data_IF_811588644989
#
_entry.id   IF_811588644989
#
_cell.length_a   1.000
_cell.length_b   1.000
_cell.length_c   1.000
_cell.angle_alpha   90.00
_cell.angle_beta   90.00
_cell.angle_gamma   90.00
#
_symmetry.space_group_name_H-M   'P 1'
#
loop_
_entity.id
_entity.type
_entity.pdbx_description
1 polymer ?
#
# COMPACT_ATOMS: atom_id res chain seq x y z
N UNK A 1 -3.43 10.60 11.13
CA UNK A 1 -4.10 9.28 10.52
C UNK A 1 -5.28 9.27 10.33
N UNK A 2 -6.32 9.02 9.48
CA UNK A 2 -7.55 9.18 9.49
C UNK A 2 -8.46 8.33 8.32
N UNK A 3 -10.04 8.17 8.57
CA UNK A 3 -10.22 7.20 7.33
C UNK A 3 -10.18 8.24 5.79
N UNK A 4 -10.33 7.62 4.84
CA UNK A 4 -10.82 8.09 3.65
C UNK A 4 -12.09 8.59 3.15
N UNK A 5 -11.94 9.74 2.80
CA UNK A 5 -13.45 10.43 2.62
C UNK A 5 -13.35 10.91 1.10
N UNK A 6 -14.09 10.57 0.07
CA UNK A 6 -14.40 11.00 -1.09
C UNK A 6 -13.57 12.08 -1.80
N UNK A 7 -13.68 13.30 -0.66
CA UNK A 7 -12.51 14.56 -0.70
C UNK A 7 -11.17 14.27 -1.24
N UNK A 8 -10.59 13.19 -0.57
CA UNK A 8 -9.26 13.02 -0.41
C UNK A 8 -8.70 12.38 -2.02
N UNK A 9 -9.84 11.90 -3.23
CA UNK A 9 -8.95 10.97 -3.98
C UNK A 9 -8.45 11.99 -4.88
N UNK A 10 -8.69 13.40 -5.38
CA UNK A 10 -7.75 14.08 -6.36
C UNK A 10 -6.20 14.22 -5.40
N UNK A 11 -6.06 14.25 -4.02
CA UNK A 11 -4.68 14.19 -4.14
C UNK A 11 -3.89 12.41 -3.39
N UNK A 12 -4.79 11.88 -3.48
CA UNK A 12 -4.32 10.39 -3.71
C UNK A 12 -3.76 9.72 -4.92
N UNK A 13 -5.01 10.29 -5.79
CA UNK A 13 -4.15 9.71 -7.28
C UNK A 13 -2.92 10.95 -7.93
N UNK A 14 -2.73 12.23 -7.10
CA UNK A 14 -1.02 12.43 -7.34
C UNK A 14 -0.51 12.05 -7.04
N UNK A 15 -0.31 11.71 -5.72
CA UNK A 15 0.72 11.15 -4.46
C UNK A 15 1.11 9.98 -5.53
N UNK A 16 0.13 8.82 -5.94
CA UNK A 16 0.14 7.73 -6.67
C UNK A 16 0.91 7.61 -7.76
N UNK A 17 0.71 8.35 -8.75
CA UNK A 17 0.71 8.97 -9.85
C UNK A 17 2.21 9.08 -9.53
N UNK A 18 2.88 10.00 -9.13
CA UNK A 18 3.70 10.58 -8.48
C UNK A 18 5.09 9.15 -8.33
N UNK A 19 4.03 8.57 -7.32
CA UNK A 19 5.21 7.85 -6.76
C UNK A 19 5.69 6.40 -8.22
N UNK A 20 4.29 6.34 -8.82
CA UNK A 20 4.75 5.26 -10.22
C UNK A 20 5.75 6.01 -10.57
N UNK A 21 6.03 7.38 -11.14
CA UNK A 21 6.70 7.85 -12.40
C UNK A 21 8.17 7.81 -12.10
N UNK A 22 8.37 7.49 -10.14
CA UNK A 22 9.58 7.22 -9.70
C UNK A 22 10.11 5.72 -10.28
N UNK A 23 9.40 4.81 -10.77
CA UNK A 23 9.27 3.43 -11.33
C UNK A 23 10.37 3.57 -12.39
N UNK A 24 10.36 4.35 -13.18
CA UNK A 24 10.95 4.26 -13.97
C UNK A 24 9.80 3.71 -15.61
N UNK A 25 8.61 2.77 -15.39
CA UNK A 25 7.76 1.99 -16.01
C UNK A 25 7.28 3.17 -17.19
N UNK A 26 7.03 2.76 -18.49
CA UNK A 26 6.23 3.84 -19.34
C UNK A 26 4.99 3.11 -19.17
N UNK A 27 4.09 3.82 -18.26
CA UNK A 27 2.36 3.71 -17.92
C UNK A 27 1.83 5.25 -18.65
N UNK A 28 0.37 4.66 -18.71
CA UNK A 28 -0.32 6.17 -19.00
C UNK A 28 -0.89 6.03 -17.75
N UNK A 29 -0.44 7.78 -17.07
CA UNK A 29 -0.76 7.94 -15.34
C UNK A 29 -1.96 8.63 -15.58
N UNK A 30 -2.29 9.01 -16.52
CA UNK A 30 -3.83 9.76 -16.54
C UNK A 30 -4.83 8.28 -16.78
N UNK A 31 -5.01 7.39 -17.33
CA UNK A 31 -5.58 6.09 -17.44
C UNK A 31 -5.40 5.54 -16.01
N UNK A 32 -4.33 5.51 -15.38
CA UNK A 32 -3.81 4.25 -14.41
C UNK A 32 -4.57 5.61 -12.98
N UNK A 33 -4.69 6.98 -12.86
CA UNK A 33 -5.44 7.71 -11.85
C UNK A 33 -7.06 7.27 -11.79
N UNK A 34 -7.55 7.42 -12.71
CA UNK A 34 -9.13 6.89 -13.60
C UNK A 34 -9.38 5.05 -12.42
N UNK A 35 -8.43 4.81 -12.61
CA UNK A 35 -8.12 2.92 -12.43
C UNK A 35 -8.07 2.99 -10.94
N UNK A 36 -7.78 4.08 -10.30
CA UNK A 36 -7.19 3.68 -9.13
C UNK A 36 -8.50 4.46 -8.06
N UNK A 37 -9.03 5.03 -8.67
CA UNK A 37 -10.08 5.98 -7.93
C UNK A 37 -11.50 5.20 -8.05
N UNK A 38 -11.49 4.64 -9.16
CA UNK A 38 -12.93 3.36 -9.47
C UNK A 38 -12.49 2.10 -8.42
N UNK A 39 -10.98 1.44 -8.35
CA UNK A 39 -10.59 0.55 -7.85
C UNK A 39 -10.94 0.51 -5.74
N UNK A 40 -10.41 2.41 -5.71
CA UNK A 40 -10.93 2.49 -4.15
C UNK A 40 -12.04 2.58 -4.18
N UNK A 41 -12.67 2.95 -4.96
CA UNK A 41 -14.47 2.83 -4.49
C UNK A 41 -15.00 0.75 -4.60
N UNK A 42 -14.39 0.01 -5.50
CA UNK A 42 -14.43 -1.13 -5.52
C UNK A 42 -14.01 -1.48 -4.24
N UNK A 43 -12.78 -1.18 -3.75
CA UNK A 43 -12.37 -2.17 -2.14
C UNK A 43 -12.92 -1.03 -0.95
N UNK A 44 -13.45 -0.12 -0.83
CA UNK A 44 -14.61 0.44 0.28
C UNK A 44 -15.68 0.06 0.38
N UNK A 45 -16.43 -0.58 -1.21
CA UNK A 45 -17.91 -0.98 -0.79
C UNK A 45 -17.51 -2.72 -0.87
N UNK A 46 -16.39 -2.75 -0.46
CA UNK A 46 -15.98 -4.69 -0.26
C UNK A 46 -15.87 -4.91 1.02
N UNK A 47 -15.78 -3.65 1.79
CA UNK A 47 -15.52 -4.05 3.65
C UNK A 47 -14.23 -3.54 3.60
N UNK A 48 -13.23 -3.04 2.73
CA UNK A 48 -11.80 -2.90 3.13
C UNK A 48 -11.99 -1.42 3.62
N UNK A 49 -10.70 -1.31 4.56
CA UNK A 49 -10.71 0.09 4.98
C UNK A 49 -9.40 0.90 4.62
N UNK A 50 -10.09 1.77 4.06
CA UNK A 50 -8.97 2.94 3.75
C UNK A 50 -8.74 4.05 4.77
N UNK A 51 -7.47 4.05 4.97
CA UNK A 51 -6.80 4.92 6.07
C UNK A 51 -5.42 5.79 5.25
N UNK A 52 -5.87 7.13 5.45
CA UNK A 52 -4.80 8.24 4.92
C UNK A 52 -4.12 8.76 6.44
N UNK A 53 -3.08 8.55 5.50
CA UNK A 53 -1.86 9.78 6.46
C UNK A 53 -1.68 10.82 6.11
N UNK A 54 -1.72 11.35 7.00
CA UNK A 54 -1.61 13.17 6.37
C UNK A 54 0.20 13.78 7.13
N UNK A 55 0.28 14.93 6.12
CA UNK A 55 1.80 15.18 6.23
C UNK A 55 1.39 16.72 7.77
N UNK A 56 2.79 17.15 7.54
CA UNK A 56 2.92 18.34 8.39
C UNK A 56 1.84 19.41 9.09
N UNK A 57 1.34 19.52 7.33
CA UNK A 57 0.22 20.75 7.79
C UNK A 57 -1.02 20.28 7.51
N UNK A 58 -1.26 18.36 7.34
CA UNK A 58 -2.98 18.18 7.68
C UNK A 58 -2.94 18.14 5.95
N UNK A 59 -2.05 17.80 5.37
CA UNK A 59 -2.62 17.39 3.88
C UNK A 59 -2.22 16.17 3.51
N UNK A 60 -3.27 14.96 2.71
CA UNK A 60 -2.99 14.07 2.47
C UNK A 60 -1.33 13.07 1.91
N UNK A 61 -0.79 12.57 2.45
CA UNK A 61 0.18 12.21 2.23
C UNK A 61 0.93 10.80 1.79
N UNK A 62 -0.18 10.49 1.93
CA UNK A 62 -0.42 8.48 1.86
C UNK A 62 -1.54 7.87 1.79
N UNK A 63 -1.69 6.82 2.04
CA UNK A 63 -2.38 5.77 2.60
C UNK A 63 -2.36 4.42 2.30
N UNK A 64 -3.51 3.81 3.21
CA UNK A 64 -3.34 2.39 2.78
C UNK A 64 -4.53 1.48 3.03
N UNK A 65 -5.01 0.32 2.31
CA UNK A 65 -5.68 -0.24 1.87
C UNK A 65 -5.98 -1.84 2.53
N UNK A 66 -6.90 -1.70 3.65
CA UNK A 66 -6.63 -3.16 4.43
C UNK A 66 -7.63 -3.77 4.16
N UNK A 67 -8.24 -5.04 3.72
CA UNK A 67 -8.92 -5.62 3.96
C UNK A 67 -8.96 -6.74 5.09
N UNK A 68 -9.72 -6.33 5.96
CA UNK A 68 -8.98 -6.83 7.86
C UNK A 68 -10.15 -8.37 8.41
N UNK A 69 -10.81 -8.92 7.28
CA UNK A 69 -11.07 -9.99 6.93
C UNK A 69 -10.01 -11.40 6.28
N UNK A 70 -9.41 -10.63 5.35
CA UNK A 70 -8.39 -11.93 4.35
C UNK A 70 -7.39 -11.31 4.29
N UNK A 71 -6.98 -10.49 5.83
CA UNK A 71 -5.63 -10.06 5.54
C UNK A 71 -4.65 -9.21 4.18
N UNK A 72 -5.73 -9.06 3.12
CA UNK A 72 -4.74 -7.94 2.19
C UNK A 72 -4.99 -7.02 2.58
N UNK A 73 -3.79 -6.86 1.81
CA UNK A 73 -3.27 -5.16 1.49
C UNK A 73 -3.30 -4.80 0.03
N UNK A 74 -4.33 -3.93 -0.50
CA UNK A 74 -3.72 -3.89 -1.94
C UNK A 74 -3.25 -2.54 -2.19
N UNK A 75 -3.05 -1.40 -1.27
CA UNK A 75 -2.50 -0.56 -1.46
C UNK A 75 -1.85 0.04 -0.20
N UNK A 76 -0.26 0.62 -0.46
CA UNK A 76 0.16 1.12 0.47
C UNK A 76 1.07 2.13 -0.49
N UNK A 77 0.94 3.50 -0.23
CA UNK A 77 1.50 4.70 -1.22
C UNK A 77 1.62 5.81 -0.48
N UNK A 78 3.02 6.27 0.01
CA UNK A 78 3.39 7.56 0.45
C UNK A 78 3.72 8.71 -0.50
N UNK A 79 3.91 9.82 -0.75
CA UNK A 79 3.95 10.80 -1.43
C UNK A 79 5.99 10.69 -1.73
N UNK A 80 6.22 11.16 -2.80
CA UNK A 80 7.85 10.96 -2.63
C UNK A 80 8.35 11.83 -1.99
N UNK A 81 8.16 12.98 -1.53
CA UNK A 81 8.59 14.01 -0.31
C UNK A 81 8.46 13.58 0.79
N UNK A 82 7.45 12.40 1.01
CA UNK A 82 7.32 11.68 2.58
C UNK A 82 8.79 10.37 2.71
N UNK A 83 9.27 9.96 1.99
CA UNK A 83 10.45 8.95 1.72
C UNK A 83 11.07 9.19 3.32
N UNK A 84 11.56 8.38 4.32
CA UNK A 84 12.13 8.34 5.19
C UNK A 84 11.56 9.26 6.66
N UNK A 85 10.22 9.83 6.14
CA UNK A 85 9.49 10.28 7.06
C UNK A 85 9.19 9.32 8.24
N UNK A 86 9.15 8.12 7.92
CA UNK A 86 8.50 6.99 8.76
C UNK A 86 6.79 7.13 8.57
N UNK A 87 5.96 7.57 7.88
CA UNK A 87 5.02 7.63 7.69
C UNK A 87 4.34 6.27 6.59
N UNK A 88 5.62 5.50 5.69
CA UNK A 88 4.87 4.47 5.49
C UNK A 88 5.07 3.21 6.22
N UNK A 89 5.73 3.11 7.73
CA UNK A 89 5.61 2.40 8.45
C UNK A 89 4.52 2.49 9.29
N UNK A 90 3.90 3.91 9.68
CA UNK A 90 3.31 4.31 10.48
C UNK A 90 1.99 3.72 9.72
N UNK A 91 1.35 4.00 8.40
CA UNK A 91 0.72 3.19 7.70
C UNK A 91 0.04 1.66 7.97
N UNK A 92 1.92 0.94 7.50
CA UNK A 92 1.76 -0.52 7.69
C UNK A 92 1.62 -0.71 9.05
N UNK A 93 1.79 -0.27 10.13
CA UNK A 93 1.40 -0.89 11.29
C UNK A 93 0.07 -0.70 11.67
N UNK A 94 -0.82 0.60 11.07
CA UNK A 94 -1.88 0.38 11.08
C UNK A 94 -2.79 -0.69 10.38
N UNK A 95 -2.35 -1.05 9.07
CA UNK A 95 -2.66 -2.19 8.35
C UNK A 95 -2.75 -3.45 9.21
N UNK A 96 -1.71 -3.71 9.87
CA UNK A 96 -1.44 -4.83 10.72
C UNK A 96 -2.18 -5.10 11.81
N UNK A 97 -2.21 -3.34 12.72
CA UNK A 97 -3.59 -3.43 13.75
C UNK A 97 -4.65 -3.66 13.34
N UNK A 98 -5.56 -3.23 12.36
CA UNK A 98 -6.49 -3.73 11.86
C UNK A 98 -6.54 -5.37 11.17
N UNK A 99 -5.84 -5.89 11.10
CA UNK A 99 -5.57 -7.89 10.67
C UNK A 99 -4.23 -7.99 11.32
N UNK A 100 -4.69 -8.03 12.81
CA UNK A 100 -3.60 -8.66 13.54
C UNK A 100 -3.08 -10.55 13.41
N UNK A 101 -3.80 -11.06 12.67
CA UNK A 101 -3.92 -12.52 12.35
C UNK A 101 -2.94 -12.34 11.45
N UNK A 102 -2.64 -11.68 10.34
CA UNK A 102 -1.62 -12.27 9.18
C UNK A 102 -1.93 -10.65 8.07
N UNK A 103 -1.16 -10.09 6.97
CA UNK A 103 -1.14 -9.04 6.27
C UNK A 103 -0.38 -9.32 5.21
N UNK A 104 -1.19 -9.59 4.60
CA UNK A 104 -0.38 -9.96 2.69
C UNK A 104 -0.93 -9.19 1.88
N UNK A 105 0.08 -9.28 0.97
CA UNK A 105 0.57 -7.90 -0.02
C UNK A 105 1.33 -8.39 -1.71
N UNK A 106 1.56 -7.88 -2.32
CA UNK A 106 2.25 -7.97 -3.77
C UNK A 106 2.75 -6.81 -3.79
N UNK A 107 3.98 -7.37 -4.47
CA UNK A 107 5.22 -6.33 -4.59
C UNK A 107 6.00 -6.36 -6.14
N UNK A 108 6.17 -5.61 -6.82
CA UNK A 108 7.16 -5.61 -8.52
C UNK A 108 7.85 -6.42 -7.72
N UNK A 109 8.63 -7.17 -8.15
CA UNK A 109 9.81 -7.92 -8.47
C UNK A 109 11.31 -6.89 -8.46
N UNK A 110 10.68 -6.04 -9.07
CA UNK A 110 11.52 -5.21 -10.05
C UNK A 110 11.85 -4.24 -8.74
N UNK A 111 10.84 -3.93 -7.67
CA UNK A 111 10.72 -2.66 -6.78
C UNK A 111 12.26 -3.22 -6.01
N UNK A 112 13.15 -2.94 -6.06
CA UNK A 112 13.89 -3.70 -4.63
C UNK A 112 13.84 -3.01 -3.31
N UNK A 113 13.73 -1.65 -3.55
CA UNK A 113 13.54 -0.64 -2.33
C UNK A 113 11.98 -1.48 -1.55
N UNK A 114 10.80 -1.10 -2.01
CA UNK A 114 9.71 -1.95 -1.44
C UNK A 114 10.11 -3.51 -0.82
N UNK A 115 11.07 -4.40 -1.62
CA UNK A 115 10.87 -5.79 -1.07
C UNK A 115 12.22 -5.64 -0.06
N UNK A 116 12.97 -4.30 0.30
CA UNK A 116 13.79 -4.47 1.21
C UNK A 116 12.35 -3.84 2.36
N UNK A 117 12.06 -3.03 2.34
CA UNK A 117 10.67 -2.24 3.16
C UNK A 117 9.98 -3.42 3.63
N UNK A 118 9.36 -3.63 3.11
CA UNK A 118 8.67 -5.18 3.50
C UNK A 118 9.22 -6.41 4.24
N UNK A 119 10.79 -6.45 3.79
CA UNK A 119 11.32 -7.60 4.60
C UNK A 119 11.63 -6.79 6.29
N UNK A 120 12.26 -6.05 5.99
CA UNK A 120 12.50 -5.03 7.53
C UNK A 120 11.25 -5.09 8.05
N UNK A 121 10.25 -4.67 8.41
CA UNK A 121 8.74 -5.11 8.39
C UNK A 121 8.17 -6.04 8.98
N UNK A 122 9.32 -7.43 8.86
CA UNK A 122 8.61 -8.60 8.83
C UNK A 122 8.13 -9.53 8.18
N UNK A 123 7.77 -8.65 6.85
CA UNK A 123 7.14 -9.53 5.93
C UNK A 123 8.11 -10.66 5.04
N UNK A 124 7.88 -12.06 4.71
CA UNK A 124 8.44 -13.13 4.31
C UNK A 124 7.76 -12.86 2.54
N UNK A 125 8.93 -13.63 1.70
CA UNK A 125 8.26 -13.71 0.13
C UNK A 125 7.22 -15.27 0.60
N UNK A 126 6.28 -15.62 -0.47
CA UNK A 126 5.28 -16.81 0.28
C UNK A 126 4.98 -17.44 -1.12
N UNK A 127 5.00 -16.47 -2.85
CA UNK A 127 4.88 -16.96 -4.11
C UNK A 127 5.26 -15.96 -4.79
N UNK A 128 4.85 -16.40 -5.99
CA UNK A 128 5.54 -15.42 -7.28
C UNK A 128 3.95 -15.30 -7.90
N UNK A 129 3.57 -14.16 -8.68
CA UNK A 129 2.78 -14.30 -9.65
C UNK A 129 2.91 -13.36 -10.32
N UNK A 130 1.92 -12.60 -11.04
CA UNK A 130 2.17 -10.93 -12.09
C UNK A 130 0.78 -10.35 -11.52
N UNK A 131 0.98 -8.89 -12.01
CA UNK A 131 0.08 -8.06 -11.75
C UNK A 131 -0.52 -7.79 -12.70
N UNK A 132 -2.16 -7.97 -12.28
CA UNK A 132 -2.97 -7.94 -13.35
C UNK A 132 -3.30 -6.61 -14.11
N UNK A 133 -3.24 -5.82 -13.19
CA UNK A 133 -2.66 -4.04 -14.32
C UNK A 133 -1.79 -4.28 -14.99
N UNK A 134 -0.70 -4.66 -15.00
CA UNK A 134 1.07 -4.40 -15.46
C UNK A 134 1.18 -5.14 -16.76
N UNK A 135 0.78 -6.88 -15.93
CA UNK A 135 1.66 -7.84 -16.36
C UNK A 135 2.82 -8.18 -15.62
N UNK A 136 3.49 -7.27 -15.12
CA UNK A 136 5.19 -7.22 -14.64
C UNK A 136 5.20 -8.39 -13.26
N UNK A 137 6.01 -9.13 -13.11
CA UNK A 137 6.07 -9.91 -12.39
C UNK A 137 5.99 -9.81 -11.00
N UNK A 138 5.54 -10.22 -10.21
CA UNK A 138 5.23 -9.69 -8.49
C UNK A 138 5.36 -10.91 -7.92
N UNK A 139 6.15 -10.73 -6.16
CA UNK A 139 6.54 -11.45 -5.50
C UNK A 139 5.08 -11.33 -4.18
N UNK A 140 4.52 -12.10 -3.92
CA UNK A 140 3.77 -12.01 -2.74
C UNK A 140 4.52 -12.19 -1.38
N UNK A 141 4.04 -11.32 -0.67
CA UNK A 141 4.59 -11.16 0.97
C UNK A 141 3.54 -11.43 2.22
N UNK A 142 3.91 -12.41 2.90
CA UNK A 142 3.12 -12.20 4.03
C UNK A 142 3.62 -11.82 5.54
N UNK A 143 3.36 -10.84 6.27
CA UNK A 143 3.32 -10.84 7.49
C UNK A 143 1.93 -11.88 8.58
N UNK A 144 2.84 -12.02 9.80
CA UNK A 144 2.09 -12.88 10.77
C UNK A 144 2.69 -12.23 12.25
N UNK A 145 1.54 -12.29 13.20
CA UNK A 145 1.75 -11.91 14.04
C UNK A 145 3.02 -13.03 14.95
N UNK A 146 3.30 -14.20 14.76
CA UNK A 146 4.25 -14.79 15.04
C UNK A 146 5.48 -14.17 14.60
N UNK A 147 5.30 -13.73 13.40
CA UNK A 147 7.00 -13.46 12.55
C UNK A 147 7.64 -12.24 13.60
N UNK A 148 6.76 -11.15 14.28
CA UNK A 148 6.76 -9.87 14.89
C UNK A 148 8.35 -10.14 16.13
N UNK A 149 8.76 -10.88 16.63
CA UNK A 149 9.39 -11.95 17.12
C UNK A 149 9.13 -12.25 18.76
N UNK A 150 7.82 -12.34 18.35
CA UNK A 150 7.17 -13.10 19.78
C UNK A 150 7.74 -13.90 20.39
N UNK A 151 8.21 -13.98 21.43
CA UNK A 151 9.09 -14.61 22.15
C UNK A 151 8.29 -15.88 22.81
N UNK A 152 8.23 -16.77 21.99
CA UNK A 152 7.14 -18.36 22.17
C UNK A 152 7.96 -19.27 22.89
#
# INVERSE_FOLDING_TARGET
MRAYVEADLPALIDLWVAAWRETGFAIDFDARGEWLGNHLRTLSGCGAAIVVGLDAEGAPAGFVTIDAKSGALDQLCVAPSERGSGLARALLDEAKRRSPGAVELEVNEANARALRFYAREGFDPVSRGSSALSGLPTLKMRWTAKNCGSPT
#
